data_IF_895348821364
#
_entry.id   IF_895348821364
#
_cell.length_a   1.000
_cell.length_b   1.000
_cell.length_c   1.000
_cell.angle_alpha   90.00
_cell.angle_beta   90.00
_cell.angle_gamma   90.00
#
_symmetry.space_group_name_H-M   'P 1'
#
loop_
_entity.id
_entity.type
_entity.pdbx_description
1 polymer ?
#
# COMPACT_ATOMS: atom_id res chain seq x y z
N UNK A 1 -17.15 32.51 -26.63
CA UNK A 1 -16.01 32.14 -25.25
C UNK A 1 -15.99 31.01 -25.26
N UNK A 2 -15.40 30.32 -25.88
CA UNK A 2 -15.14 28.83 -25.95
C UNK A 2 -15.13 28.15 -24.71
N UNK A 3 -15.42 27.40 -24.02
CA UNK A 3 -15.66 26.60 -23.01
C UNK A 3 -15.24 25.30 -22.83
N UNK A 4 -13.81 25.31 -23.43
CA UNK A 4 -13.24 23.78 -23.33
C UNK A 4 -13.53 23.25 -21.75
N UNK A 5 -14.28 22.29 -21.56
CA UNK A 5 -15.04 21.74 -20.28
C UNK A 5 -14.76 20.21 -20.77
N UNK A 6 -14.11 19.59 -21.24
CA UNK A 6 -13.58 17.96 -20.96
C UNK A 6 -14.02 17.93 -19.59
N UNK A 7 -15.28 17.38 -19.62
CA UNK A 7 -15.93 17.01 -17.95
C UNK A 7 -16.05 15.57 -18.20
N UNK A 8 -14.93 14.69 -19.01
CA UNK A 8 -15.31 13.43 -19.23
C UNK A 8 -14.89 12.67 -17.78
N UNK A 9 -16.72 12.24 -17.56
CA UNK A 9 -16.69 11.44 -16.59
C UNK A 9 -15.84 9.91 -17.23
N UNK A 10 -14.72 9.62 -17.27
CA UNK A 10 -14.13 8.71 -16.76
C UNK A 10 -15.06 7.22 -16.18
N UNK A 11 -15.12 6.18 -16.50
CA UNK A 11 -15.61 5.08 -16.33
C UNK A 11 -14.62 4.90 -14.57
N UNK A 12 -14.49 5.85 -14.14
CA UNK A 12 -13.89 6.62 -12.55
C UNK A 12 -13.80 5.56 -11.28
N UNK A 13 -14.17 4.60 -11.76
CA UNK A 13 -14.52 3.67 -10.54
C UNK A 13 -13.21 2.44 -11.01
N UNK A 14 -12.61 2.35 -11.72
CA UNK A 14 -11.22 1.40 -12.50
C UNK A 14 -9.89 1.98 -12.40
N UNK A 15 -9.34 1.10 -11.46
CA UNK A 15 -7.98 1.77 -11.53
C UNK A 15 -7.24 1.47 -12.89
N UNK A 16 -7.01 2.63 -13.49
CA UNK A 16 -6.47 3.03 -14.52
C UNK A 16 -4.85 2.08 -15.18
N UNK A 17 -3.71 2.06 -13.81
CA UNK A 17 -2.83 1.43 -14.25
C UNK A 17 -2.62 0.14 -14.12
N UNK A 18 -3.58 -0.51 -13.75
CA UNK A 18 -3.92 -1.75 -13.83
C UNK A 18 -4.98 -2.40 -14.75
N UNK A 19 -5.65 -1.37 -14.96
CA UNK A 19 -6.90 -1.19 -15.69
C UNK A 19 -7.67 -2.66 -15.30
N UNK A 20 -8.03 -2.72 -13.84
CA UNK A 20 -8.54 -2.99 -12.85
C UNK A 20 -8.67 -4.39 -12.58
N UNK A 21 -7.16 -4.99 -12.74
CA UNK A 21 -6.93 -6.45 -12.68
C UNK A 21 -6.42 -6.43 -10.81
N UNK A 22 -6.04 -5.14 -10.59
CA UNK A 22 -5.39 -5.62 -9.05
C UNK A 22 -3.77 -5.42 -8.86
N UNK A 23 -2.95 -5.96 -9.96
CA UNK A 23 -1.95 -6.37 -10.13
C UNK A 23 -0.74 -5.05 -11.43
N UNK A 24 0.12 -5.44 -11.44
CA UNK A 24 1.07 -4.34 -12.04
C UNK A 24 2.52 -5.46 -12.86
N UNK A 25 3.02 -5.58 -13.70
CA UNK A 25 4.15 -6.22 -14.20
C UNK A 25 5.15 -5.15 -13.97
N UNK A 26 6.27 -5.47 -13.04
CA UNK A 26 7.14 -4.98 -12.31
C UNK A 26 8.31 -5.62 -13.44
N UNK A 27 9.15 -5.06 -14.12
CA UNK A 27 10.98 -5.30 -14.41
C UNK A 27 11.74 -4.86 -13.56
N UNK A 28 11.40 -4.24 -12.02
CA UNK A 28 12.45 -4.00 -11.11
C UNK A 28 13.64 -5.59 -10.96
N UNK A 29 14.76 -4.77 -11.12
CA UNK A 29 15.69 -6.08 -10.90
C UNK A 29 16.05 -7.08 -11.87
N UNK A 30 15.32 -6.32 -13.43
CA UNK A 30 15.66 -7.02 -14.70
C UNK A 30 14.56 -8.47 -15.04
N UNK A 31 13.89 -8.84 -13.71
CA UNK A 31 12.86 -10.28 -14.61
C UNK A 31 11.61 -9.52 -14.20
N UNK A 32 10.32 -9.68 -15.24
CA UNK A 32 9.10 -9.16 -14.83
C UNK A 32 8.94 -10.68 -14.11
N UNK A 33 7.87 -9.73 -13.02
CA UNK A 33 6.80 -9.86 -12.10
C UNK A 33 5.82 -9.50 -11.68
N UNK A 34 4.94 -9.92 -11.26
CA UNK A 34 3.54 -9.55 -11.36
C UNK A 34 3.88 -8.66 -9.80
N UNK A 35 3.22 -7.61 -8.98
CA UNK A 35 3.31 -6.78 -8.37
C UNK A 35 1.84 -6.41 -7.79
N UNK A 36 1.43 -6.32 -6.64
CA UNK A 36 0.47 -5.67 -6.31
C UNK A 36 0.38 -4.03 -6.58
N UNK A 37 -0.74 -3.49 -7.52
CA UNK A 37 -0.96 -2.48 -7.99
C UNK A 37 -0.42 -1.18 -6.75
N UNK A 38 0.17 -0.27 -6.53
CA UNK A 38 0.41 0.46 -5.67
C UNK A 38 -0.80 1.95 -5.62
N UNK A 39 -1.34 1.89 -6.81
CA UNK A 39 -2.33 3.13 -7.04
C UNK A 39 -3.66 2.83 -6.22
N UNK A 40 -3.79 1.23 -6.35
CA UNK A 40 -5.43 0.55 -5.66
C UNK A 40 -4.53 -0.45 -4.79
N UNK A 41 -3.49 -0.63 -4.83
CA UNK A 41 -3.79 -1.29 -3.38
C UNK A 41 -4.34 -3.02 -3.66
N UNK A 42 -4.28 -3.67 -4.84
CA UNK A 42 -4.82 -4.51 -5.23
C UNK A 42 -6.11 -4.62 -5.15
N UNK A 43 -7.21 -4.00 -5.16
CA UNK A 43 -8.48 -3.39 -5.23
C UNK A 43 -8.74 -2.82 -7.13
N UNK A 44 -8.20 -3.11 -8.23
CA UNK A 44 -8.31 -2.58 -9.43
C UNK A 44 -9.32 -1.54 -9.02
N UNK A 45 -10.01 -0.40 -8.16
CA UNK A 45 -10.49 0.86 -7.99
C UNK A 45 -9.86 1.69 -8.15
N UNK A 46 -10.66 2.95 -8.38
CA UNK A 46 -9.66 3.74 -8.09
C UNK A 46 -10.15 3.89 -6.69
N UNK A 47 -9.00 4.54 -6.00
CA UNK A 47 -8.68 4.72 -4.65
C UNK A 47 -8.60 6.61 -4.32
N UNK A 48 -9.67 7.10 -4.26
CA UNK A 48 -9.71 8.76 -3.73
C UNK A 48 -8.56 8.90 -2.43
N UNK A 49 -7.51 9.75 -2.37
CA UNK A 49 -6.70 10.11 -1.68
C UNK A 49 -6.03 9.06 -1.05
N UNK A 50 -5.06 8.38 -1.91
CA UNK A 50 -4.44 6.98 -2.20
C UNK A 50 -3.28 7.24 -2.67
N UNK A 51 -1.87 8.18 -1.93
CA UNK A 51 -0.87 8.32 -2.67
C UNK A 51 -0.53 6.90 -3.27
N UNK A 52 0.33 7.08 -4.29
CA UNK A 52 0.86 5.40 -4.66
C UNK A 52 2.71 5.36 -4.73
N UNK A 53 2.84 6.57 -3.94
CA UNK A 53 4.71 6.85 -3.65
C UNK A 53 4.77 7.19 -2.46
N UNK A 54 4.09 6.54 -1.35
CA UNK A 54 3.98 6.10 -0.05
C UNK A 54 4.05 5.14 -0.17
N UNK A 55 5.36 4.45 0.78
CA UNK A 55 6.16 3.52 0.21
C UNK A 55 5.15 2.36 1.26
N UNK A 56 5.26 1.05 0.77
CA UNK A 56 4.55 0.15 1.79
C UNK A 56 5.54 0.03 2.63
N UNK A 57 7.13 0.46 2.64
CA UNK A 57 8.05 0.26 3.37
C UNK A 57 7.09 1.39 4.95
N UNK A 58 6.51 2.36 4.75
CA UNK A 58 6.26 3.59 5.47
C UNK A 58 5.11 3.25 6.66
N UNK A 59 4.10 1.80 5.93
CA UNK A 59 2.74 1.72 6.51
C UNK A 59 3.31 0.58 7.82
N UNK A 60 4.24 -0.41 7.92
CA UNK A 60 4.91 -1.14 8.31
C UNK A 60 5.91 -0.79 9.89
N UNK A 61 5.90 0.39 10.18
CA UNK A 61 6.81 0.98 10.73
C UNK A 61 5.93 1.32 12.09
N UNK A 62 4.40 1.02 11.80
CA UNK A 62 3.54 1.62 13.07
C UNK A 62 2.80 0.52 13.57
N UNK A 63 2.87 -0.89 13.26
CA UNK A 63 2.73 -1.54 14.03
C UNK A 63 4.07 -2.72 14.28
N UNK A 64 4.45 -2.75 15.08
CA UNK A 64 5.60 -3.60 16.42
C UNK A 64 4.51 -3.15 17.71
N UNK A 65 3.80 -3.77 18.11
CA UNK A 65 3.52 -4.08 19.10
C UNK A 65 4.90 -4.96 20.25
N UNK A 66 5.65 -4.38 20.40
CA UNK A 66 6.07 -4.16 22.15
C UNK A 66 6.95 -5.98 22.55
N UNK A 67 8.13 -6.23 22.04
CA UNK A 67 8.70 -6.92 22.87
C UNK A 67 9.07 -6.30 23.77
N UNK A 68 8.33 -6.46 24.64
CA UNK A 68 7.99 -6.77 26.35
C UNK A 68 8.95 -7.84 27.16
N UNK A 69 10.41 -8.09 26.65
CA UNK A 69 11.06 -9.32 27.72
C UNK A 69 10.74 -8.80 28.83
N UNK A 70 10.07 -9.36 29.65
CA UNK A 70 10.02 -9.48 31.26
C UNK A 70 10.98 -10.13 32.05
N UNK A 71 12.32 -9.64 31.63
CA UNK A 71 13.51 -10.60 32.57
C UNK A 71 13.01 -9.53 33.78
N UNK A 72 12.35 -10.51 34.55
CA UNK A 72 11.43 -10.00 36.15
C UNK A 72 12.71 -11.50 36.70
N UNK A 73 13.54 -11.53 36.43
CA UNK A 73 14.78 -12.25 38.00
C UNK A 73 13.84 -12.25 38.70
N UNK A 74 13.05 -13.05 40.10
CA UNK A 74 12.93 -13.30 41.37
C UNK A 74 14.23 -13.78 41.59
N UNK A 75 14.39 -12.58 42.38
CA UNK A 75 15.55 -12.26 43.73
C UNK A 75 15.58 -13.70 44.81
N UNK A 76 16.22 -14.66 44.52
CA UNK A 76 16.35 -16.15 45.21
C UNK A 76 16.79 -15.10 46.91
N UNK A 77 15.94 -15.20 47.30
CA UNK A 77 16.25 -15.12 49.54
C UNK A 77 14.79 -15.37 49.88
N UNK A 78 14.23 -16.59 50.25
CA UNK A 78 13.86 -16.88 51.69
C UNK A 78 13.43 -17.74 52.32
N UNK A 79 14.08 -18.67 52.75
CA UNK A 79 14.31 -19.87 54.08
C UNK A 79 14.92 -20.94 53.86
#
# INVERSE_FOLDING_TARGET
>A
MSADKGKEVDDRGTCTPCRGTGKVTSALGGEQHEVTCPWCGGTGRFQAGRDAQESPAERDAQESPGERDTDESPEPDAR
#
